data_IF_220916993322
#
_entry.id   IF_220916993322
#
_cell.length_a   1.000
_cell.length_b   1.000
_cell.length_c   1.000
_cell.angle_alpha   90.00
_cell.angle_beta   90.00
_cell.angle_gamma   90.00
#
_symmetry.space_group_name_H-M   'P 1'
#
loop_
_entity.id
_entity.type
_entity.pdbx_description
1 polymer ?
#
# COMPACT_ATOMS: atom_id res chain seq x y z
N UNK A 1 50.47 92.17 52.88
CA UNK A 1 50.81 90.79 52.38
C UNK A 1 50.39 89.86 53.28
N UNK A 2 51.02 89.61 54.31
CA UNK A 2 50.63 88.68 55.02
C UNK A 2 49.19 88.74 55.51
N UNK A 3 48.63 89.91 55.95
CA UNK A 3 46.70 89.50 56.48
C UNK A 3 45.84 89.68 55.05
N UNK A 4 46.09 89.48 53.57
CA UNK A 4 45.92 89.34 52.23
C UNK A 4 45.53 87.92 51.93
N UNK A 5 47.50 87.19 52.11
CA UNK A 5 47.52 85.94 52.01
C UNK A 5 46.38 84.84 52.93
N UNK A 6 46.57 85.39 54.47
CA UNK A 6 45.59 84.72 55.58
C UNK A 6 44.39 84.30 55.34
N UNK A 7 43.62 86.20 54.07
CA UNK A 7 42.46 85.52 53.90
C UNK A 7 42.04 85.29 53.01
N UNK A 8 43.39 85.00 52.07
CA UNK A 8 42.71 84.57 50.58
C UNK A 8 42.93 82.77 51.04
N UNK A 9 43.67 82.13 52.29
CA UNK A 9 43.63 81.05 52.04
C UNK A 9 42.71 80.67 52.97
N UNK A 10 42.34 81.12 54.09
CA UNK A 10 40.68 80.90 54.48
C UNK A 10 39.27 81.14 53.39
N UNK A 11 39.50 82.31 52.48
CA UNK A 11 38.59 82.10 51.60
C UNK A 11 38.68 80.51 50.90
N UNK A 12 39.74 79.97 50.17
CA UNK A 12 40.06 79.03 49.54
C UNK A 12 40.15 77.62 50.54
N UNK A 13 40.15 77.61 51.87
CA UNK A 13 39.86 76.62 52.47
C UNK A 13 38.08 76.60 52.70
N UNK A 14 37.46 77.40 52.95
CA UNK A 14 36.02 77.79 52.74
C UNK A 14 35.61 77.03 52.04
N UNK A 15 36.06 77.35 50.20
CA UNK A 15 35.92 76.82 49.04
C UNK A 15 35.89 75.53 49.08
N UNK A 16 37.00 74.96 49.22
CA UNK A 16 37.57 73.44 49.58
C UNK A 16 36.40 72.84 50.69
N UNK A 17 35.84 73.12 51.81
CA UNK A 17 35.00 73.28 52.38
C UNK A 17 33.79 73.06 51.76
N UNK A 18 33.44 73.70 51.39
CA UNK A 18 32.27 73.86 50.82
C UNK A 18 31.79 73.08 49.13
N UNK A 19 33.02 73.32 48.65
CA UNK A 19 32.98 71.84 47.35
C UNK A 19 32.71 70.22 48.00
N UNK A 20 33.46 69.89 48.88
CA UNK A 20 33.61 68.46 49.92
C UNK A 20 32.03 68.62 50.23
N UNK A 21 31.85 69.49 51.25
CA UNK A 21 30.37 69.05 51.36
C UNK A 21 29.47 69.39 50.46
N UNK A 22 29.78 69.19 49.15
CA UNK A 22 28.77 69.44 47.66
C UNK A 22 28.91 67.85 47.43
N UNK A 23 30.14 67.13 47.38
CA UNK A 23 30.60 66.26 46.51
C UNK A 23 29.84 65.12 47.86
N UNK A 24 30.17 65.48 49.17
CA UNK A 24 29.23 64.18 50.48
C UNK A 24 27.82 64.41 49.93
N UNK A 25 27.05 65.72 49.78
CA UNK A 25 25.78 65.36 49.53
C UNK A 25 25.25 65.03 47.94
N UNK A 26 26.10 65.11 47.05
CA UNK A 26 25.79 64.34 45.93
C UNK A 26 25.89 62.83 46.15
N UNK A 27 27.14 62.43 47.05
CA UNK A 27 27.11 61.08 47.07
C UNK A 27 26.42 60.58 47.94
N UNK A 28 25.67 60.94 48.95
CA UNK A 28 24.87 60.50 49.90
C UNK A 28 23.40 60.53 49.07
N UNK A 29 22.93 61.53 48.36
CA UNK A 29 21.67 61.65 47.48
C UNK A 29 21.93 60.56 46.34
N UNK A 30 23.27 60.28 45.57
CA UNK A 30 23.30 58.93 44.77
C UNK A 30 22.83 57.67 45.43
N UNK A 31 23.53 57.20 46.43
CA UNK A 31 23.36 56.76 47.64
C UNK A 31 21.47 56.31 47.82
N UNK A 32 21.32 57.55 48.01
CA UNK A 32 19.62 57.12 48.71
C UNK A 32 18.83 56.67 47.29
N UNK A 33 19.51 57.10 45.98
CA UNK A 33 18.57 56.86 45.11
C UNK A 33 19.04 55.45 44.27
N UNK A 34 20.30 55.11 44.71
CA UNK A 34 20.54 53.56 44.08
C UNK A 34 19.61 52.49 45.20
N UNK A 35 19.74 53.17 46.39
CA UNK A 35 19.09 52.02 47.66
C UNK A 35 17.36 51.84 47.01
N UNK A 36 16.79 52.88 46.53
CA UNK A 36 15.60 53.11 46.38
C UNK A 36 14.93 52.29 45.31
N UNK A 37 16.17 52.57 43.81
CA UNK A 37 15.80 51.55 42.94
C UNK A 37 16.23 50.12 43.14
N UNK A 38 17.32 49.64 44.20
CA UNK A 38 17.47 48.37 44.65
C UNK A 38 16.17 48.01 45.32
N UNK A 39 15.43 48.51 46.18
CA UNK A 39 14.31 48.32 46.59
C UNK A 39 13.03 47.63 45.58
N UNK A 40 12.88 49.32 44.71
CA UNK A 40 11.86 48.56 43.55
C UNK A 40 12.39 47.35 43.10
N UNK A 41 13.55 47.34 42.77
CA UNK A 41 13.28 46.58 41.90
C UNK A 41 13.58 44.83 42.65
N UNK A 42 13.74 44.50 43.87
CA UNK A 42 13.82 43.56 44.60
C UNK A 42 12.15 43.66 44.89
N UNK A 43 11.26 44.24 45.05
CA UNK A 43 9.99 44.29 45.39
C UNK A 43 9.10 43.36 44.04
N UNK A 44 9.63 44.37 42.64
CA UNK A 44 9.08 43.91 41.37
C UNK A 44 9.31 42.42 41.39
N UNK A 45 10.89 41.92 41.31
CA UNK A 45 11.46 40.88 41.03
C UNK A 45 10.15 39.71 42.02
N UNK A 46 9.97 40.20 43.37
CA UNK A 46 9.35 39.24 44.36
C UNK A 46 7.98 39.04 43.78
N UNK A 47 7.13 40.23 42.97
CA UNK A 47 5.35 40.26 42.32
C UNK A 47 5.89 39.23 41.18
N UNK A 48 6.69 39.31 40.39
CA UNK A 48 6.88 38.42 39.76
C UNK A 48 7.15 36.90 39.69
N UNK A 49 7.96 36.37 41.07
CA UNK A 49 8.29 35.37 41.46
C UNK A 49 6.87 35.00 42.10
N UNK A 50 5.93 35.78 43.04
CA UNK A 50 4.56 34.98 43.59
C UNK A 50 3.65 35.44 42.05
N UNK A 51 3.57 35.83 41.36
CA UNK A 51 2.97 35.83 39.90
C UNK A 51 3.06 34.33 39.18
N UNK A 52 4.88 34.01 38.97
CA UNK A 52 4.62 32.82 38.23
C UNK A 52 4.62 31.44 39.35
N UNK A 53 4.67 31.51 40.90
CA UNK A 53 4.20 30.54 41.55
C UNK A 53 2.86 30.77 41.35
N UNK A 54 2.12 31.45 41.32
CA UNK A 54 0.43 31.57 41.16
C UNK A 54 -0.47 30.57 39.84
N UNK A 55 0.60 31.25 38.54
CA UNK A 55 0.68 30.29 37.21
C UNK A 55 0.99 28.89 37.38
N UNK A 56 1.73 28.69 38.36
CA UNK A 56 1.96 27.36 37.92
C UNK A 56 1.16 26.22 38.59
N UNK A 57 0.40 27.35 39.83
CA UNK A 57 -0.39 26.16 40.97
C UNK A 57 -1.65 26.24 40.01
N UNK A 58 -1.96 27.44 39.41
CA UNK A 58 -3.23 27.40 38.31
C UNK A 58 -2.97 25.90 37.03
N UNK A 59 -2.06 25.99 36.67
CA UNK A 59 -1.32 25.37 35.20
C UNK A 59 -1.45 23.87 36.17
N UNK A 60 -0.90 23.51 37.11
CA UNK A 60 -0.64 22.36 38.01
C UNK A 60 -2.19 21.93 38.19
N UNK A 61 -3.38 22.72 38.67
CA UNK A 61 -4.28 22.48 39.39
C UNK A 61 -5.25 21.46 38.19
N UNK A 62 -5.27 22.42 36.57
CA UNK A 62 -5.97 22.34 35.87
C UNK A 62 -5.16 20.88 35.56
N UNK A 63 -4.03 20.57 34.83
CA UNK A 63 -3.61 19.17 34.94
C UNK A 63 -3.64 18.13 35.56
N UNK A 64 -3.98 18.20 36.84
CA UNK A 64 -4.50 17.37 37.93
C UNK A 64 -6.13 17.19 37.67
N UNK A 65 -6.76 18.05 37.48
CA UNK A 65 -8.19 17.70 36.97
C UNK A 65 -8.72 17.28 35.52
N UNK A 66 -7.84 17.68 34.54
CA UNK A 66 -7.75 16.83 33.04
C UNK A 66 -7.39 15.69 33.25
N UNK A 67 -6.50 14.90 34.56
CA UNK A 67 -6.44 13.91 34.79
C UNK A 67 -7.05 12.81 35.44
N UNK A 68 -7.44 13.49 36.22
CA UNK A 68 -8.80 13.08 37.36
C UNK A 68 -9.60 12.51 36.39
N UNK A 69 -10.60 13.77 35.24
CA UNK A 69 -11.60 13.09 34.66
C UNK A 69 -11.14 12.24 33.48
N UNK A 70 -9.98 12.08 32.89
CA UNK A 70 -9.55 11.08 32.19
C UNK A 70 -9.99 9.71 33.20
N UNK A 71 -9.01 9.46 34.08
CA UNK A 71 -9.29 7.67 35.33
C UNK A 71 -10.52 7.44 35.24
N UNK A 72 -11.72 8.75 35.72
CA UNK A 72 -12.87 8.61 35.89
C UNK A 72 -13.37 8.27 34.56
N UNK A 73 -13.48 8.86 33.48
CA UNK A 73 -13.94 8.30 32.63
C UNK A 73 -13.40 6.89 32.44
N UNK A 74 -11.70 6.05 32.10
CA UNK A 74 -11.25 5.07 32.19
C UNK A 74 -12.05 4.15 32.89
N UNK A 75 -12.62 4.59 34.10
CA UNK A 75 -12.93 3.39 35.21
C UNK A 75 -15.11 3.17 34.89
N UNK A 76 -15.07 4.13 33.94
CA UNK A 76 -16.38 3.91 33.51
C UNK A 76 -16.39 2.99 32.33
N UNK A 77 -15.47 3.07 31.99
CA UNK A 77 -15.37 1.75 30.13
C UNK A 77 -15.05 0.70 30.79
N UNK A 78 -14.05 0.33 32.28
CA UNK A 78 -14.15 -0.75 32.52
C UNK A 78 -15.47 -1.50 33.36
N UNK A 79 -15.81 -0.72 34.08
CA UNK A 79 -17.31 -1.29 34.73
C UNK A 79 -18.36 -1.83 33.64
N UNK A 80 -18.23 -1.01 32.37
CA UNK A 80 -19.40 -1.47 31.37
C UNK A 80 -18.67 -2.69 30.25
N UNK A 81 -17.38 -2.44 30.67
CA UNK A 81 -16.98 -4.09 30.34
C UNK A 81 -17.07 -4.84 30.92
N UNK A 82 -16.96 -5.28 31.86
CA UNK A 82 -17.11 -5.88 33.30
C UNK A 82 -18.32 -6.40 33.26
N UNK A 83 -19.66 -5.42 33.14
CA UNK A 83 -21.27 -5.41 33.12
C UNK A 83 -21.29 -6.76 31.93
N UNK A 84 -20.96 -6.58 30.56
CA UNK A 84 -20.87 -6.74 29.64
C UNK A 84 -20.14 -8.41 29.61
N UNK A 85 -19.43 -8.99 30.42
CA UNK A 85 -18.86 -9.84 30.20
C UNK A 85 -19.31 -11.12 31.38
N UNK A 86 -19.76 -10.14 32.41
CA UNK A 86 -20.96 -10.75 33.38
C UNK A 86 -22.18 -11.15 32.58
N UNK A 87 -22.60 -10.38 31.94
CA UNK A 87 -24.00 -10.83 30.80
C UNK A 87 -23.65 -11.96 29.73
N UNK A 88 -22.84 -11.92 29.41
CA UNK A 88 -22.46 -12.86 28.00
C UNK A 88 -21.73 -13.79 29.39
N UNK A 89 -21.43 -13.92 29.81
CA UNK A 89 -20.81 -15.47 30.96
C UNK A 89 -21.90 -15.99 31.42
N UNK A 90 -23.22 -15.08 31.93
CA UNK A 90 -24.34 -15.97 32.21
C UNK A 90 -25.05 -16.79 31.01
N UNK A 91 -25.03 -15.89 30.03
CA UNK A 91 -25.92 -16.09 28.88
C UNK A 91 -25.27 -17.64 28.76
N UNK A 92 -23.75 -17.77 28.48
CA UNK A 92 -22.86 -18.86 28.00
C UNK A 92 -23.13 -19.88 29.02
N UNK A 93 -23.40 -19.90 30.66
CA UNK A 93 -23.41 -20.71 31.53
C UNK A 93 -24.82 -21.18 31.06
N UNK A 94 -25.76 -20.63 31.20
CA UNK A 94 -27.54 -21.22 30.20
C UNK A 94 -27.27 -21.66 29.20
N UNK A 95 -26.17 -21.75 28.31
CA UNK A 95 -26.33 -22.86 27.00
C UNK A 95 -25.40 -23.34 27.17
N UNK A 96 -24.96 -24.16 28.04
CA UNK A 96 -23.90 -25.07 28.31
C UNK A 96 -22.50 -24.98 27.72
N UNK A 97 -22.12 -23.28 27.59
CA UNK A 97 -20.99 -23.01 27.31
C UNK A 97 -20.95 -22.55 25.63
N UNK A 98 -21.68 -22.56 25.06
CA UNK A 98 -21.89 -22.27 23.25
C UNK A 98 -24.01 -22.09 22.63
N UNK A 99 -23.03 -20.44 22.43
CA UNK A 99 -25.19 -19.54 21.41
C UNK A 99 -25.31 -20.71 20.59
N UNK A 100 -24.88 -21.66 19.78
CA UNK A 100 -25.29 -21.95 18.76
C UNK A 100 -26.27 -22.94 18.97
N UNK A 101 -26.41 -23.51 20.04
CA UNK A 101 -28.02 -24.26 20.35
C UNK A 101 -29.43 -23.33 20.81
N UNK A 102 -28.89 -22.32 21.11
CA UNK A 102 -29.86 -20.97 21.60
C UNK A 102 -29.82 -19.45 20.81
N UNK A 103 -31.02 -19.75 19.43
CA UNK A 103 -30.97 -18.38 18.62
C UNK A 103 -31.12 -16.69 19.56
N UNK A 104 -32.18 -16.70 20.26
CA UNK A 104 -32.32 -16.15 21.11
C UNK A 104 -31.17 -15.83 22.40
N UNK A 105 -30.53 -15.73 22.72
CA UNK A 105 -29.27 -15.92 23.67
C UNK A 105 -28.65 -15.83 22.76
N UNK A 106 -27.85 -16.19 21.46
CA UNK A 106 -26.89 -15.46 20.53
C UNK A 106 -27.59 -14.74 19.57
N UNK A 107 -29.22 -14.10 19.73
CA UNK A 107 -29.01 -12.75 19.40
C UNK A 107 -29.02 -12.06 20.46
N UNK A 108 -29.49 -11.82 21.81
CA UNK A 108 -28.98 -10.92 22.73
C UNK A 108 -27.60 -10.69 22.73
N UNK A 109 -26.83 -11.72 23.08
CA UNK A 109 -25.25 -11.50 22.97
C UNK A 109 -24.92 -10.82 21.82
N UNK A 110 -25.24 -10.54 20.82
CA UNK A 110 -25.33 -9.92 19.69
C UNK A 110 -25.65 -8.67 19.84
N UNK A 111 -27.03 -8.01 20.48
CA UNK A 111 -26.94 -6.50 20.68
C UNK A 111 -26.41 -6.26 21.56
N UNK A 112 -26.16 -7.36 22.59
CA UNK A 112 -25.03 -6.43 23.37
C UNK A 112 -24.04 -5.96 23.06
N UNK A 113 -23.07 -7.09 22.40
CA UNK A 113 -21.95 -6.65 21.83
C UNK A 113 -21.97 -5.39 20.71
N UNK A 114 -23.02 -5.32 20.03
CA UNK A 114 -23.27 -4.22 19.00
C UNK A 114 -23.42 -2.91 20.13
N UNK A 115 -24.30 -2.94 20.58
CA UNK A 115 -23.91 -1.89 21.74
C UNK A 115 -22.83 -1.22 22.47
N UNK A 116 -21.95 -2.26 23.23
CA UNK A 116 -20.84 -1.96 23.90
C UNK A 116 -19.65 -1.54 23.34
N UNK A 117 -19.58 -2.54 22.19
CA UNK A 117 -18.01 -2.18 20.77
C UNK A 117 -17.68 -1.08 20.91
N UNK A 118 -18.86 0.08 20.38
CA UNK A 118 -18.48 1.02 20.24
C UNK A 118 -17.68 2.38 20.90
N UNK A 119 -18.40 1.96 22.24
CA UNK A 119 -18.36 2.62 23.69
C UNK A 119 -17.38 2.82 24.26
N UNK A 120 -16.33 1.78 24.18
CA UNK A 120 -15.37 0.59 25.34
C UNK A 120 -13.86 1.48 25.18
N UNK A 121 -13.85 1.75 23.53
CA UNK A 121 -12.12 2.16 23.06
C UNK A 121 -11.62 0.68 22.95
N UNK A 122 -10.82 1.07 21.93
CA UNK A 122 -9.77 -0.28 20.99
C UNK A 122 -9.73 -1.42 21.82
N UNK A 123 -8.83 -0.85 23.33
CA UNK A 123 -8.08 -1.70 24.58
C UNK A 123 -9.09 -2.39 25.13
N UNK A 124 -10.77 -2.56 25.20
CA UNK A 124 -11.30 -2.79 25.96
C UNK A 124 -12.02 -3.82 24.81
N UNK A 125 -11.77 -3.55 23.96
CA UNK A 125 -12.72 -3.92 22.95
C UNK A 125 -11.69 -5.24 21.94
N UNK A 126 -9.99 -5.09 22.22
CA UNK A 126 -9.81 -6.39 22.18
C UNK A 126 -9.57 -7.19 23.09
N UNK A 127 -9.95 -7.13 24.51
CA UNK A 127 -10.27 -7.49 25.84
C UNK A 127 -11.59 -8.59 25.63
N UNK A 128 -12.79 -7.94 24.48
CA UNK A 128 -13.82 -8.34 24.39
C UNK A 128 -13.56 -9.36 23.60
N UNK A 129 -12.76 -8.83 22.65
CA UNK A 129 -12.57 -10.23 21.93
C UNK A 129 -11.83 -11.67 21.71
N UNK A 130 -10.52 -10.98 22.29
CA UNK A 130 -9.96 -12.46 23.36
C UNK A 130 -10.89 -13.24 24.23
N UNK A 131 -11.83 -12.46 24.73
CA UNK A 131 -13.12 -13.44 25.70
C UNK A 131 -13.96 -14.17 25.12
N UNK A 132 -14.66 -13.47 24.21
CA UNK A 132 -15.53 -14.25 23.19
C UNK A 132 -14.48 -15.39 22.29
N UNK A 133 -13.31 -15.58 21.55
CA UNK A 133 -12.98 -16.00 21.10
C UNK A 133 -12.38 -17.38 21.84
N UNK A 134 -11.63 -17.06 23.26
CA UNK A 134 -11.45 -18.07 23.82
C UNK A 134 -12.46 -18.88 24.52
N UNK A 135 -13.77 -18.03 24.71
CA UNK A 135 -15.24 -18.91 25.21
C UNK A 135 -15.35 -19.61 23.52
N UNK A 136 -14.70 -19.66 22.43
CA UNK A 136 -15.25 -20.55 21.54
C UNK A 136 -16.68 -19.69 20.55
N UNK A 137 -16.71 -18.45 20.72
CA UNK A 137 -17.58 -17.88 20.17
C UNK A 137 -17.48 -17.26 18.89
N UNK A 138 -16.63 -17.00 18.54
CA UNK A 138 -15.97 -16.15 17.74
C UNK A 138 -14.53 -17.06 16.61
N UNK A 139 -15.16 -18.31 16.90
CA UNK A 139 -14.56 -19.56 15.71
C UNK A 139 -15.08 -20.02 14.55
N UNK A 140 -14.18 -20.49 13.86
CA UNK A 140 -14.59 -20.67 11.90
C UNK A 140 -15.28 -21.93 12.10
N UNK A 141 -16.28 -21.98 11.37
CA UNK A 141 -17.27 -23.29 11.14
C UNK A 141 -17.95 -23.54 12.49
N UNK A 142 -17.42 -22.79 13.66
CA UNK A 142 -18.74 -23.23 14.71
C UNK A 142 -19.88 -21.62 14.81
N UNK A 143 -18.65 -20.43 14.30
CA UNK A 143 -19.22 -19.22 14.63
C UNK A 143 -20.59 -19.36 15.53
N UNK A 144 -21.01 -19.19 16.44
CA UNK A 144 -21.72 -18.92 17.82
C UNK A 144 -22.39 -17.86 17.34
N UNK A 145 -21.57 -16.56 18.03
CA UNK A 145 -21.99 -15.25 17.82
C UNK A 145 -21.66 -14.69 16.65
N UNK A 146 -22.18 -14.10 15.63
CA UNK A 146 -22.87 -12.72 14.72
C UNK A 146 -22.22 -11.74 15.25
N UNK A 147 -21.03 -11.29 14.61
CA UNK A 147 -20.41 -9.99 14.84
C UNK A 147 -20.37 -8.76 13.78
N UNK A 148 -21.27 -9.35 12.70
CA UNK A 148 -21.52 -8.63 11.57
C UNK A 148 -21.62 -7.08 11.81
N UNK A 149 -21.40 -6.22 10.90
CA UNK A 149 -21.38 -4.33 11.85
C UNK A 149 -20.75 -3.95 13.05
N UNK A 150 -20.27 -5.15 13.53
CA UNK A 150 -19.51 -4.19 14.80
C UNK A 150 -18.56 -3.62 14.97
N UNK A 151 -18.39 -2.58 15.29
CA UNK A 151 -17.26 -1.64 15.53
C UNK A 151 -16.47 -2.13 16.37
N UNK A 152 -15.14 -2.52 15.78
CA UNK A 152 -14.04 -2.84 16.38
C UNK A 152 -12.39 -2.43 15.32
N UNK A 153 -13.04 -0.84 15.21
CA UNK A 153 -11.79 -0.13 15.10
C UNK A 153 -10.66 0.20 16.07
N UNK A 154 -9.82 0.02 15.14
CA UNK A 154 -8.09 0.24 15.86
C UNK A 154 -7.68 -0.56 16.87
N UNK A 155 -8.19 -1.89 16.91
CA UNK A 155 -7.79 -2.75 18.01
C UNK A 155 -6.56 -3.13 17.34
N UNK A 156 -5.78 -3.35 18.59
CA UNK A 156 -4.36 -4.19 19.15
C UNK A 156 -4.79 -5.45 19.31
N UNK A 157 -4.91 -6.47 18.55
CA UNK A 157 -4.62 -7.98 18.10
C UNK A 157 -3.34 -8.61 18.40
N UNK A 158 -2.37 -7.94 18.40
CA UNK A 158 -0.70 -8.24 18.13
C UNK A 158 -0.03 -8.95 19.26
N UNK A 159 -0.89 -9.16 20.11
CA UNK A 159 -0.69 -10.33 21.80
C UNK A 159 -1.10 -11.69 21.98
N UNK A 160 -2.01 -12.54 21.15
CA UNK A 160 -2.50 -13.74 20.84
C UNK A 160 -2.32 -13.98 19.72
N UNK A 161 -2.13 -15.43 19.53
CA UNK A 161 -2.47 -16.16 18.46
C UNK A 161 -4.52 -16.47 18.74
N UNK A 162 -5.09 -15.53 17.18
CA UNK A 162 -5.78 -16.28 16.90
C UNK A 162 -6.41 -16.78 15.60
N UNK A 163 -6.29 -18.12 15.50
CA UNK A 163 -6.26 -19.11 14.76
C UNK A 163 -7.56 -19.87 14.38
N UNK A 164 -8.58 -19.89 13.13
CA UNK A 164 -9.56 -19.96 13.37
C UNK A 164 -10.72 -18.88 13.34
N UNK A 165 -10.16 -17.37 13.92
CA UNK A 165 -10.84 -16.64 14.46
C UNK A 165 -12.27 -16.23 13.17
N UNK A 166 -13.03 -15.74 13.46
CA UNK A 166 -14.16 -15.38 12.37
C UNK A 166 -14.98 -14.27 12.93
N UNK A 167 -14.25 -13.44 12.04
CA UNK A 167 -15.06 -12.00 12.10
C UNK A 167 -15.42 -11.01 11.28
N UNK A 168 -16.44 -11.65 10.25
CA UNK A 168 -17.06 -11.38 9.30
C UNK A 168 -17.70 -10.85 9.72
N UNK A 169 -18.19 -9.68 8.56
CA UNK A 169 -18.67 -8.18 8.49
C UNK A 169 -18.37 -7.26 9.64
N UNK A 170 -17.34 -7.31 10.23
CA UNK A 170 -16.74 -6.48 11.32
C UNK A 170 -16.39 -5.27 10.70
N UNK A 171 -16.13 -4.69 11.79
CA UNK A 171 -15.52 -3.49 11.07
C UNK A 171 -14.38 -3.15 11.77
N UNK A 172 -13.14 -2.89 11.09
CA UNK A 172 -11.93 -3.28 12.15
C UNK A 172 -10.86 -2.20 11.47
N UNK A 173 -11.30 -1.44 10.56
CA UNK A 173 -10.13 -0.48 10.18
C UNK A 173 -8.60 -0.07 10.95
N UNK A 174 -8.19 0.25 10.74
CA UNK A 174 -6.44 0.29 11.22
C UNK A 174 -6.00 -0.74 12.64
N UNK A 175 -7.09 -1.93 12.40
CA UNK A 175 -6.98 -2.70 14.11
C UNK A 175 -5.53 -3.51 13.44
N UNK A 176 -4.36 -3.91 14.17
CA UNK A 176 -3.09 -4.66 14.00
C UNK A 176 -3.27 -6.19 14.47
N UNK A 177 -3.03 -6.91 13.33
CA UNK A 177 -2.49 -8.13 13.61
C UNK A 177 -1.26 -8.42 13.43
N UNK A 178 -0.52 -7.67 14.21
CA UNK A 178 1.05 -7.60 13.49
C UNK A 178 1.76 -8.53 14.28
N UNK A 179 2.53 -9.59 13.27
CA UNK A 179 2.98 -11.10 13.79
C UNK A 179 2.61 -12.24 14.32
N UNK A 180 0.69 -11.88 13.87
CA UNK A 180 0.01 -12.86 14.79
C UNK A 180 -0.17 -14.28 13.54
N UNK A 181 -0.29 -15.20 14.17
CA UNK A 181 -0.97 -16.28 13.60
C UNK A 181 -2.46 -16.13 13.35
N UNK A 182 -3.32 -15.90 12.50
CA UNK A 182 -4.23 -15.54 12.33
C UNK A 182 -4.43 -16.76 11.07
N UNK A 183 -4.14 -17.79 11.01
CA UNK A 183 -4.21 -19.26 10.12
C UNK A 183 -5.92 -19.99 10.24
N UNK A 184 -6.07 -19.96 8.70
CA UNK A 184 -7.60 -20.66 9.02
C UNK A 184 -8.67 -19.34 9.45
N UNK A 185 -8.23 -18.48 9.68
CA UNK A 185 -9.28 -17.20 10.05
C UNK A 185 -10.23 -16.54 8.63
N UNK A 186 -10.75 -16.08 9.07
CA UNK A 186 -12.50 -15.57 8.77
C UNK A 186 -12.54 -14.46 8.53
N UNK A 187 -12.10 -13.56 7.50
CA UNK A 187 -12.03 -12.19 7.26
C UNK A 187 -13.47 -11.92 6.21
N UNK A 188 -14.14 -12.54 5.81
CA UNK A 188 -15.11 -12.51 5.01
C UNK A 188 -16.20 -10.81 5.13
N UNK A 189 -15.97 -10.70 3.85
CA UNK A 189 -16.61 -9.36 3.63
C UNK A 189 -16.36 -8.04 4.98
N UNK A 190 -15.46 -8.10 5.56
CA UNK A 190 -14.66 -7.32 6.37
C UNK A 190 -14.18 -5.69 6.57
N UNK A 191 -14.32 -4.65 7.20
CA UNK A 191 -13.68 -4.07 6.62
C UNK A 191 -11.87 -3.71 7.51
N UNK A 192 -11.24 -3.74 6.94
CA UNK A 192 -9.59 -3.88 7.08
C UNK A 192 -8.87 -2.53 6.66
N UNK A 193 -9.63 -1.13 6.21
CA UNK A 193 -8.64 -0.16 5.76
C UNK A 193 -7.58 -0.01 6.63
N UNK A 194 -6.20 0.27 6.17
CA UNK A 194 -5.30 0.42 6.92
C UNK A 194 -5.38 -0.35 8.22
N UNK A 195 -5.63 -1.63 8.24
CA UNK A 195 -5.30 -2.91 9.16
C UNK A 195 -3.88 -3.10 9.02
N UNK A 196 -2.98 -3.68 9.89
CA UNK A 196 -1.93 -4.04 9.93
C UNK A 196 -1.67 -6.30 10.28
N UNK A 197 -1.57 -6.52 9.56
CA UNK A 197 -1.24 -8.12 9.60
C UNK A 197 0.80 -8.63 8.95
N UNK A 198 1.35 -7.30 8.94
CA UNK A 198 2.24 -7.41 8.80
C UNK A 198 3.43 -8.43 9.35
N UNK A 199 3.98 -9.23 8.81
CA UNK A 199 4.89 -10.58 9.92
C UNK A 199 3.39 -11.56 10.08
N UNK A 200 2.38 -11.43 9.86
CA UNK A 200 1.26 -12.29 10.06
C UNK A 200 1.23 -13.59 9.11
N UNK A 201 0.98 -14.85 10.33
CA UNK A 201 0.64 -16.08 9.56
C UNK A 201 -0.55 -16.04 9.22
N UNK A 202 -1.09 -16.01 7.82
CA UNK A 202 -2.56 -15.71 7.07
C UNK A 202 -3.07 -17.09 6.31
N UNK A 203 -2.03 -18.24 6.87
CA UNK A 203 -2.19 -19.79 5.47
C UNK A 203 -3.96 -19.94 5.76
N UNK A 204 -4.38 -19.88 4.86
CA UNK A 204 -5.59 -20.96 4.50
C UNK A 204 -6.32 -19.96 4.70
N UNK A 205 -6.55 -18.28 5.22
CA UNK A 205 -7.55 -17.24 5.94
C UNK A 205 -8.18 -16.65 4.31
N UNK A 206 -9.01 -16.61 4.66
CA UNK A 206 -10.05 -15.87 3.77
C UNK A 206 -10.20 -14.11 4.21
N UNK A 207 -9.97 -13.55 2.97
CA UNK A 207 -10.34 -12.30 2.99
C UNK A 207 -11.18 -11.58 1.63
N UNK A 208 -12.14 -12.50 1.46
CA UNK A 208 -13.12 -12.67 0.24
C UNK A 208 -13.95 -11.74 0.65
N UNK A 209 -14.55 -10.65 -0.32
CA UNK A 209 -14.70 -9.26 -0.41
C UNK A 209 -14.80 -8.38 0.87
N UNK A 210 -13.68 -8.59 1.46
CA UNK A 210 -13.20 -7.61 2.26
C UNK A 210 -12.95 -6.22 1.35
N UNK A 211 -12.89 -5.22 2.66
CA UNK A 211 -12.24 -3.63 2.15
C UNK A 211 -10.71 -3.71 2.93
N UNK A 212 -9.98 -3.54 2.04
CA UNK A 212 -9.09 -3.74 2.69
C UNK A 212 -7.88 -2.41 2.40
N UNK A 213 -7.98 -1.35 1.95
CA UNK A 213 -7.32 -0.30 1.68
C UNK A 213 -5.99 0.22 2.30
N UNK A 214 -4.91 0.54 2.13
CA UNK A 214 -4.00 0.93 2.36
C UNK A 214 -3.34 -0.33 3.62
N UNK A 215 -4.10 -1.53 3.05
CA UNK A 215 -3.60 -2.44 4.29
C UNK A 215 -2.35 -3.01 3.85
N UNK A 216 -1.53 -3.39 5.72
CA UNK A 216 0.08 -4.03 5.54
C UNK A 216 0.03 -5.42 5.59
N UNK A 217 0.34 -6.08 4.35
CA UNK A 217 0.83 -7.44 4.95
C UNK A 217 2.34 -7.49 4.63
N UNK A 218 3.02 -6.92 4.76
CA UNK A 218 4.34 -6.97 4.32
C UNK A 218 4.97 -7.97 5.10
N UNK A 219 5.78 -8.45 4.58
CA UNK A 219 6.52 -9.94 5.69
C UNK A 219 5.45 -11.12 5.91
N UNK A 220 4.45 -10.69 5.68
CA UNK A 220 3.71 -12.32 5.76
C UNK A 220 3.23 -13.11 5.40
N UNK A 221 3.08 -14.24 5.52
CA UNK A 221 2.67 -15.79 5.17
C UNK A 221 1.39 -16.04 4.70
N UNK A 222 1.11 -16.33 3.45
CA UNK A 222 -0.51 -15.82 2.92
C UNK A 222 -0.83 -17.58 2.23
N UNK A 223 0.37 -18.44 2.38
CA UNK A 223 0.20 -19.81 1.76
C UNK A 223 -1.51 -20.53 1.60
N UNK A 224 -2.14 -20.19 0.63
CA UNK A 224 -3.66 -20.71 0.73
C UNK A 224 -4.56 -19.90 0.67
N UNK A 225 -4.41 -18.43 1.09
CA UNK A 225 -5.58 -17.60 1.66
C UNK A 225 -6.10 -17.04 0.02
N UNK A 226 -7.47 -16.86 0.59
CA UNK A 226 -8.20 -16.41 -0.48
C UNK A 226 -8.43 -15.04 -0.77
N UNK A 227 -8.38 -14.52 -2.13
CA UNK A 227 -8.75 -12.94 -2.35
C UNK A 227 -9.50 -12.53 -3.18
N UNK A 228 -11.30 -13.47 -3.30
CA UNK A 228 -11.89 -13.23 -3.87
C UNK A 228 -12.61 -11.78 -4.02
N UNK A 229 -12.90 -10.75 -4.68
CA UNK A 229 -13.83 -9.35 -4.65
C UNK A 229 -13.26 -8.85 -3.81
N UNK A 230 -12.23 -8.70 -3.25
CA UNK A 230 -11.49 -8.19 -2.24
C UNK A 230 -11.15 -6.10 -2.97
N UNK A 231 -11.65 -5.97 -2.24
CA UNK A 231 -10.48 -4.23 -2.48
C UNK A 231 -9.63 -3.73 -1.56
N UNK A 232 -7.65 -4.09 -2.28
CA UNK A 232 -6.40 -3.72 -2.18
C UNK A 232 -5.82 -2.72 -2.49
N UNK A 233 -6.61 -1.63 -2.37
CA UNK A 233 -5.83 -0.56 -3.46
C UNK A 233 -4.93 0.36 -2.06
N UNK A 234 -4.01 0.12 -2.98
CA UNK A 234 -2.43 0.72 -1.99
C UNK A 234 -2.13 -0.49 -0.88
N UNK A 235 -2.21 -1.49 -0.64
CA UNK A 235 -1.94 -2.52 0.22
C UNK A 235 -0.50 -3.07 -0.17
N UNK A 236 0.23 -2.77 0.93
CA UNK A 236 1.73 -3.27 0.72
C UNK A 236 1.74 -4.70 1.25
N UNK A 237 1.54 -5.69 0.26
CA UNK A 237 2.80 -6.59 0.08
C UNK A 237 4.45 -7.28 0.15
N UNK A 238 4.52 -6.01 0.34
CA UNK A 238 6.12 -5.84 0.01
C UNK A 238 7.29 -7.13 0.95
N UNK A 239 7.92 -8.17 0.35
CA UNK A 239 8.56 -9.16 1.08
C UNK A 239 7.83 -10.27 1.12
N UNK A 240 5.74 -10.33 1.26
CA UNK A 240 5.87 -11.47 1.88
C UNK A 240 6.07 -13.06 0.72
N UNK A 241 5.08 -13.59 1.12
CA UNK A 241 5.41 -14.91 0.92
C UNK A 241 3.92 -15.66 0.19
N UNK A 242 4.00 -16.11 -0.32
CA UNK A 242 2.60 -16.29 -1.40
C UNK A 242 2.55 -17.74 -1.93
N UNK A 243 2.11 -18.80 -1.87
CA UNK A 243 1.87 -19.51 -2.31
C UNK A 243 0.67 -20.25 -2.72
N UNK A 244 0.44 -20.98 -3.72
CA UNK A 244 -0.89 -21.13 -4.09
C UNK A 244 -2.56 -20.95 -3.72
N UNK A 245 -2.16 -18.96 -4.24
CA UNK A 245 -3.13 -18.26 -3.93
C UNK A 245 -4.01 -17.60 -5.36
N UNK A 246 -5.30 -17.73 -5.29
CA UNK A 246 -5.93 -16.72 -6.36
C UNK A 246 -6.74 -15.57 -5.90
N UNK A 247 -6.62 -14.70 -6.72
CA UNK A 247 -6.87 -13.41 -7.12
C UNK A 247 -8.02 -13.36 -8.15
N UNK A 248 -9.36 -13.10 -7.78
CA UNK A 248 -10.31 -13.16 -8.77
C UNK A 248 -11.38 -11.80 -8.73
N UNK A 249 -11.71 -10.97 -9.30
CA UNK A 249 -12.11 -10.30 -9.48
C UNK A 249 -11.69 -8.61 -8.71
N UNK A 250 -10.83 -9.20 -8.40
CA UNK A 250 -9.90 -7.88 -6.91
C UNK A 250 -9.09 -6.39 -7.61
N UNK A 251 -9.43 -6.08 -7.12
CA UNK A 251 -8.98 -4.09 -7.76
C UNK A 251 -7.67 -4.19 -6.58
N UNK A 252 -6.65 -3.99 -6.93
CA UNK A 252 -5.57 -4.29 -6.37
C UNK A 252 -4.70 -2.77 -7.09
N UNK A 253 -5.33 -1.71 -7.21
CA UNK A 253 -4.28 -0.80 -7.87
C UNK A 253 -3.99 0.06 -6.78
N UNK A 254 -2.26 0.24 -7.61
CA UNK A 254 -1.25 0.80 -6.76
C UNK A 254 -1.19 -0.48 -5.65
N UNK A 255 -1.08 -1.27 -5.37
CA UNK A 255 -0.89 -2.72 -4.56
C UNK A 255 0.85 -2.67 -4.67
N UNK A 256 1.40 -2.91 -3.77
CA UNK A 256 3.21 -3.18 -3.32
C UNK A 256 3.09 -4.54 -3.39
N UNK A 257 3.55 -5.42 -4.62
CA UNK A 257 4.54 -6.62 -4.28
C UNK A 257 5.26 -6.75 -4.68
N UNK A 258 6.47 -5.41 -4.50
CA UNK A 258 7.93 -5.21 -4.78
C UNK A 258 8.73 -6.12 -3.62
N UNK A 259 9.92 -6.87 -4.12
CA UNK A 259 10.33 -8.12 -3.42
C UNK A 259 9.46 -9.45 -3.04
N UNK A 260 8.75 -9.75 -3.54
CA UNK A 260 7.61 -10.72 -3.29
C UNK A 260 8.52 -12.65 -3.37
N UNK A 261 7.84 -13.13 -3.22
CA UNK A 261 8.08 -14.60 -3.89
C UNK A 261 6.60 -14.67 -3.73
N UNK A 262 6.59 -15.35 -5.10
CA UNK A 262 5.05 -15.61 -5.56
C UNK A 262 4.93 -17.13 -6.34
N UNK A 263 4.62 -17.62 -5.76
CA UNK A 263 4.56 -19.46 -6.14
C UNK A 263 2.93 -19.57 -6.20
N UNK A 264 3.31 -20.23 -7.55
CA UNK A 264 1.72 -20.93 -8.09
C UNK A 264 0.79 -19.85 -7.95
N UNK A 265 0.45 -18.61 -8.20
CA UNK A 265 -0.59 -17.78 -8.14
C UNK A 265 -1.18 -17.54 -9.42
N UNK A 266 -2.86 -17.03 -9.19
CA UNK A 266 -3.77 -16.97 -10.61
C UNK A 266 -4.41 -15.76 -10.55
N UNK A 267 -4.28 -14.67 -11.32
CA UNK A 267 -5.23 -13.50 -10.90
C UNK A 267 -5.92 -13.49 -12.40
N UNK A 268 -7.29 -13.56 -12.53
CA UNK A 268 -8.50 -13.31 -12.59
C UNK A 268 -9.15 -12.19 -12.72
N UNK A 269 -9.44 -11.74 -14.02
CA UNK A 269 -10.24 -10.35 -13.76
C UNK A 269 -9.74 -9.51 -12.53
N UNK A 270 -8.58 -9.10 -12.60
CA UNK A 270 -7.87 -8.17 -11.37
C UNK A 270 -7.53 -6.71 -12.15
N UNK A 271 -7.43 -5.80 -11.61
CA UNK A 271 -6.99 -4.59 -11.81
C UNK A 271 -5.98 -4.37 -10.69
N UNK A 272 -4.67 -4.14 -11.73
CA UNK A 272 -3.23 -3.92 -11.04
C UNK A 272 -3.17 -2.65 -11.32
N UNK A 273 -3.69 -1.67 -12.08
CA UNK A 273 -2.84 -0.69 -12.51
C UNK A 273 -2.06 0.63 -11.34
N UNK A 274 -0.99 0.43 -12.26
CA UNK A 274 0.11 1.21 -11.49
C UNK A 274 0.56 0.46 -10.02
N UNK A 275 0.03 -0.99 -10.35
CA UNK A 275 0.78 -2.09 -9.16
C UNK A 275 2.24 -2.20 -9.41
N UNK A 276 3.17 -2.62 -8.70
CA UNK A 276 4.71 -2.77 -8.66
C UNK A 276 4.67 -4.57 -7.85
N UNK A 277 5.19 -5.10 -8.79
CA UNK A 277 6.44 -5.94 -8.81
C UNK A 277 7.86 -5.95 -9.24
N UNK A 278 7.95 -4.66 -8.80
CA UNK A 278 9.62 -4.69 -8.85
C UNK A 278 10.59 -5.78 -8.17
N UNK A 279 11.54 -6.09 -8.97
CA UNK A 279 12.35 -7.48 -8.32
C UNK A 279 11.67 -8.44 -7.85
N UNK A 280 10.34 -8.81 -7.84
CA UNK A 280 9.76 -9.65 -7.78
C UNK A 280 10.23 -11.16 -8.44
N UNK A 281 10.01 -12.35 -7.70
CA UNK A 281 10.00 -13.63 -8.12
C UNK A 281 8.95 -14.63 -8.48
N UNK A 282 8.03 -14.47 -9.90
CA UNK A 282 6.93 -15.17 -9.87
C UNK A 282 7.32 -16.78 -10.49
N UNK A 283 6.79 -17.72 -9.86
CA UNK A 283 7.19 -18.52 -10.80
C UNK A 283 6.48 -20.19 -10.24
N UNK A 284 6.39 -21.43 -10.76
CA UNK A 284 5.76 -22.44 -10.46
C UNK A 284 5.92 -23.35 -11.19
N UNK A 285 5.88 -24.48 -10.26
CA UNK A 285 6.13 -25.99 -10.55
C UNK A 285 5.58 -26.54 -12.19
N UNK A 286 4.25 -26.50 -12.09
CA UNK A 286 3.10 -27.47 -12.52
C UNK A 286 1.99 -26.49 -13.44
N UNK A 287 1.62 -25.43 -13.18
CA UNK A 287 1.26 -24.67 -13.48
C UNK A 287 1.57 -22.93 -14.50
N UNK A 288 1.43 -22.98 -15.82
CA UNK A 288 2.05 -21.36 -16.13
C UNK A 288 1.08 -20.10 -14.88
N UNK A 289 2.01 -19.66 -14.61
CA UNK A 289 1.28 -17.95 -14.05
C UNK A 289 0.68 -17.53 -14.74
N UNK A 290 -0.34 -17.58 -14.14
CA UNK A 290 -1.85 -16.98 -15.25
C UNK A 290 -2.54 -15.64 -15.20
N UNK A 291 -2.12 -14.56 -15.27
CA UNK A 291 -3.07 -13.35 -15.84
C UNK A 291 -3.63 -13.36 -16.88
N UNK A 292 -5.31 -13.34 -16.27
CA UNK A 292 -6.24 -13.92 -17.29
C UNK A 292 -7.34 -12.68 -17.26
N UNK A 293 -7.81 -12.04 -18.07
CA UNK A 293 -9.13 -10.84 -18.06
C UNK A 293 -8.59 -9.61 -17.45
N UNK A 294 -7.25 -9.46 -17.09
CA UNK A 294 -6.52 -8.33 -16.05
C UNK A 294 -6.20 -7.03 -16.73
N UNK A 295 -6.58 -6.16 -15.42
CA UNK A 295 -6.00 -4.90 -15.89
C UNK A 295 -4.53 -4.19 -15.21
N UNK A 296 -3.39 -3.75 -16.04
CA UNK A 296 -2.03 -4.16 -15.78
C UNK A 296 -1.69 -2.87 -16.70
N UNK A 297 -2.51 -1.57 -16.68
CA UNK A 297 -2.12 -0.50 -17.26
C UNK A 297 -0.89 -0.12 -16.41
N UNK A 298 0.21 0.69 -16.96
CA UNK A 298 1.12 1.49 -16.30
C UNK A 298 1.82 0.35 -14.90
N UNK A 299 1.54 -0.79 -14.48
CA UNK A 299 2.34 -1.98 -13.52
C UNK A 299 3.74 -1.75 -13.74
N UNK A 300 4.29 -1.39 -12.85
CA UNK A 300 6.20 -1.96 -12.56
C UNK A 300 6.12 -3.48 -12.27
N UNK A 301 6.93 -3.94 -13.49
CA UNK A 301 7.47 -5.58 -13.96
C UNK A 301 8.85 -5.46 -13.54
N UNK A 302 9.84 -4.09 -13.56
CA UNK A 302 10.94 -3.77 -14.14
C UNK A 302 12.00 -4.93 -12.93
N UNK A 303 13.19 -5.76 -13.61
CA UNK A 303 13.86 -6.41 -13.14
C UNK A 303 13.34 -7.61 -12.09
N UNK A 304 12.40 -7.93 -12.17
CA UNK A 304 11.29 -8.86 -11.77
C UNK A 304 11.61 -10.84 -12.89
N UNK A 305 11.48 -11.46 -12.21
CA UNK A 305 11.55 -13.01 -12.59
C UNK A 305 10.01 -13.66 -12.65
N UNK A 306 9.78 -13.75 -13.99
CA UNK A 306 8.36 -14.32 -14.48
C UNK A 306 7.93 -15.03 -15.91
N UNK A 307 9.46 -16.50 -15.23
CA UNK A 307 9.16 -17.00 -17.13
C UNK A 307 8.13 -17.89 -17.02
N UNK A 308 7.45 -18.33 -18.09
CA UNK A 308 6.61 -19.25 -18.59
C UNK A 308 5.05 -18.62 -17.43
N UNK A 309 5.59 -17.53 -17.61
CA UNK A 309 3.99 -17.04 -17.51
C UNK A 309 2.82 -17.06 -18.77
N UNK A 310 1.31 -16.74 -18.65
CA UNK A 310 0.70 -16.68 -19.72
C UNK A 310 0.06 -15.50 -19.08
N UNK A 311 -0.01 -14.40 -20.14
CA UNK A 311 -0.82 -12.85 -20.13
C UNK A 311 -2.16 -13.21 -21.11
N UNK A 312 -3.29 -13.30 -20.87
CA UNK A 312 -4.20 -13.61 -21.54
C UNK A 312 -5.39 -12.45 -21.70
N UNK A 313 -5.89 -11.84 -22.27
CA UNK A 313 -7.14 -10.83 -22.82
C UNK A 313 -6.52 -9.71 -21.29
N UNK A 314 -5.52 -9.28 -21.30
CA UNK A 314 -4.85 -8.02 -20.51
C UNK A 314 -4.35 -6.89 -21.21
N UNK A 315 -4.45 -6.08 -20.54
CA UNK A 315 -4.34 -4.87 -20.70
C UNK A 315 -3.41 -4.40 -20.22
N UNK A 316 -1.98 -4.31 -21.06
CA UNK A 316 -0.51 -3.69 -19.78
C UNK A 316 0.33 -2.46 -20.98
N UNK A 317 -1.37 -1.71 -21.17
CA UNK A 317 -0.31 -0.35 -21.82
C UNK A 317 0.61 0.39 -20.52
N UNK A 318 1.68 0.81 -21.13
CA UNK A 318 2.48 1.88 -20.75
C UNK A 318 2.87 1.05 -18.98
N UNK A 319 3.22 -0.23 -19.29
CA UNK A 319 3.64 -0.76 -18.21
C UNK A 319 5.33 -0.64 -18.43
N UNK A 320 5.81 -1.68 -17.40
CA UNK A 320 7.44 -1.00 -17.44
C UNK A 320 7.92 -2.18 -17.32
N UNK A 321 8.37 -3.05 -18.04
CA UNK A 321 9.23 -4.65 -18.27
C UNK A 321 10.51 -4.55 -18.29
N UNK A 322 11.19 -2.96 -17.52
CA UNK A 322 12.63 -3.20 -17.83
C UNK A 322 13.86 -3.96 -17.43
N UNK A 323 14.17 -4.45 -17.93
CA UNK A 323 15.21 -5.83 -17.49
C UNK A 323 14.60 -7.20 -16.45
N UNK A 324 13.50 -7.17 -17.11
CA UNK A 324 12.67 -8.41 -16.71
C UNK A 324 13.37 -9.55 -17.40
N UNK A 325 12.72 -10.61 -16.36
CA UNK A 325 13.20 -12.15 -17.30
C UNK A 325 11.81 -12.83 -17.62
N UNK A 326 11.52 -12.76 -18.45
CA UNK A 326 10.08 -13.51 -19.27
C UNK A 326 10.58 -14.51 -20.39
N UNK A 327 11.49 -15.46 -20.07
CA UNK A 327 11.71 -16.83 -20.82
C UNK A 327 10.44 -17.49 -21.20
N UNK A 328 10.22 -17.94 -22.39
CA UNK A 328 9.24 -18.61 -22.31
C UNK A 328 7.82 -18.32 -21.91
N UNK A 329 7.23 -16.36 -22.38
CA UNK A 329 5.95 -16.10 -21.58
C UNK A 329 5.47 -16.39 -22.92
N UNK A 330 4.06 -16.20 -22.97
CA UNK A 330 2.99 -16.08 -23.77
C UNK A 330 1.93 -15.40 -23.46
N UNK A 331 1.87 -14.25 -24.52
CA UNK A 331 0.78 -13.24 -24.29
C UNK A 331 -0.18 -13.28 -25.84
N UNK A 332 -1.61 -13.39 -24.94
CA UNK A 332 -2.63 -14.07 -26.27
C UNK A 332 -3.70 -12.62 -26.24
N UNK A 333 -4.06 -12.32 -27.10
CA UNK A 333 -4.74 -10.97 -27.20
C UNK A 333 -4.60 -9.55 -26.11
N UNK A 334 -3.65 -9.32 -25.75
CA UNK A 334 -3.17 -8.51 -24.85
C UNK A 334 -2.84 -6.83 -25.60
N UNK A 335 -3.27 -5.50 -24.84
CA UNK A 335 -2.91 -4.44 -25.12
C UNK A 335 -1.54 -3.96 -24.60
N UNK A 336 -0.63 -4.71 -25.40
CA UNK A 336 0.90 -3.91 -24.67
C UNK A 336 1.64 -3.08 -25.48
N UNK A 337 0.73 -1.75 -25.35
CA UNK A 337 0.81 -0.70 -25.90
C UNK A 337 1.89 0.40 -25.76
N UNK A 338 2.99 1.02 -25.98
CA UNK A 338 3.88 1.83 -25.01
C UNK A 338 4.52 1.33 -23.52
N UNK A 339 4.29 -0.11 -23.94
CA UNK A 339 5.26 -0.92 -22.78
C UNK A 339 6.76 -0.77 -23.15
N UNK A 340 7.07 -0.50 -22.14
CA UNK A 340 8.91 -0.73 -22.10
C UNK A 340 9.48 -1.90 -21.82
N UNK A 341 9.79 -2.42 -22.73
CA UNK A 341 10.63 -4.08 -22.22
C UNK A 341 12.72 -3.89 -22.28
N UNK A 342 13.10 -2.16 -22.24
CA UNK A 342 14.79 -2.20 -22.39
C UNK A 342 15.09 -2.70 -21.26
N UNK A 343 16.29 -3.71 -22.08
CA UNK A 343 17.37 -4.70 -21.41
C UNK A 343 16.63 -5.70 -21.02
N UNK A 344 15.40 -6.51 -21.53
CA UNK A 344 14.54 -7.50 -20.86
C UNK A 344 14.92 -8.91 -21.79
N UNK A 345 14.64 -9.80 -21.17
CA UNK A 345 14.97 -11.24 -21.72
C UNK A 345 13.49 -11.88 -22.00
N UNK A 346 13.12 -11.65 -23.12
CA UNK A 346 12.13 -12.48 -24.11
C UNK A 346 12.61 -13.74 -24.31
N UNK A 347 13.60 -14.51 -24.47
CA UNK A 347 13.66 -15.74 -24.61
C UNK A 347 12.63 -16.81 -25.37
N UNK A 348 12.29 -17.10 -26.09
CA UNK A 348 11.22 -18.11 -26.57
C UNK A 348 9.73 -17.45 -26.21
N UNK A 349 9.52 -16.09 -25.91
CA UNK A 349 8.38 -15.93 -26.17
C UNK A 349 7.44 -16.04 -27.10
N UNK A 350 5.99 -15.51 -26.46
CA UNK A 350 4.99 -15.46 -27.96
C UNK A 350 4.20 -14.84 -27.64
N UNK A 351 3.93 -13.54 -28.71
CA UNK A 351 2.86 -12.52 -28.70
C UNK A 351 2.30 -13.11 -29.95
N UNK A 352 0.76 -13.27 -29.61
CA UNK A 352 -0.45 -14.33 -30.29
C UNK A 352 -1.48 -12.60 -30.45
N UNK A 353 -1.56 -12.13 -31.42
CA UNK A 353 -2.81 -11.30 -31.29
C UNK A 353 -3.19 -10.12 -30.55
N UNK A 354 -1.60 -9.67 -30.44
CA UNK A 354 -1.49 -8.94 -29.65
C UNK A 354 -1.49 -7.09 -30.01
N UNK A 355 -1.32 -6.50 -29.55
CA UNK A 355 -1.04 -5.02 -29.95
C UNK A 355 0.60 -4.49 -28.99
N UNK A 356 1.53 -4.28 -29.66
CA UNK A 356 2.86 -4.06 -28.94
C UNK A 356 3.23 -2.39 -29.94
N UNK A 357 1.86 -1.42 -30.08
CA UNK A 357 2.64 -0.21 -30.90
C UNK A 357 3.61 0.99 -29.72
N UNK A 358 4.34 1.17 -30.33
CA UNK A 358 5.22 1.84 -29.61
C UNK A 358 5.89 1.37 -28.61
N UNK A 359 6.26 0.33 -28.60
CA UNK A 359 6.66 -0.56 -27.40
C UNK A 359 8.17 -0.25 -27.50
N UNK A 360 8.88 -0.17 -26.39
CA UNK A 360 10.57 0.51 -26.51
C UNK A 360 11.01 -1.32 -26.62
N UNK A 361 11.57 -2.29 -27.27
CA UNK A 361 12.70 -3.83 -27.17
C UNK A 361 13.90 -3.01 -27.18
N UNK A 362 14.53 -2.34 -26.71
CA UNK A 362 15.65 -1.52 -26.79
C UNK A 362 16.63 -2.86 -25.78
N UNK A 363 17.69 -3.19 -26.53
CA UNK A 363 18.49 -4.25 -25.67
C UNK A 363 18.01 -5.44 -25.50
N UNK A 364 16.89 -5.81 -25.85
CA UNK A 364 16.17 -7.12 -25.76
C UNK A 364 16.61 -7.95 -26.12
N UNK A 365 16.65 -9.65 -25.10
CA UNK A 365 17.16 -10.64 -25.73
C UNK A 365 15.72 -11.34 -26.20
N UNK A 366 15.50 -11.56 -27.43
CA UNK A 366 14.32 -12.05 -28.78
C UNK A 366 15.10 -13.25 -29.38
N UNK A 367 15.69 -13.76 -28.81
CA UNK A 367 15.62 -15.13 -29.08
C UNK A 367 14.36 -16.24 -29.59
N UNK A 368 14.19 -16.62 -30.58
CA UNK A 368 12.89 -18.00 -30.64
C UNK A 368 11.71 -16.81 -30.27
N UNK A 369 11.30 -15.88 -30.13
CA UNK A 369 10.78 -14.36 -29.84
C UNK A 369 9.87 -14.66 -30.78
N UNK A 370 8.24 -15.03 -31.12
CA UNK A 370 7.16 -15.32 -32.18
C UNK A 370 6.23 -14.54 -31.95
N UNK A 371 5.87 -13.24 -32.74
CA UNK A 371 4.92 -12.80 -33.01
C UNK A 371 3.67 -12.56 -33.89
N UNK A 372 3.02 -13.88 -33.61
CA UNK A 372 2.01 -14.43 -34.84
C UNK A 372 0.88 -13.22 -34.67
N UNK A 373 0.53 -12.58 -35.89
CA UNK A 373 -0.85 -11.84 -36.09
C UNK A 373 -0.78 -10.59 -35.26
N UNK A 374 0.34 -10.23 -34.44
CA UNK A 374 0.40 -8.90 -33.50
C UNK A 374 1.21 -7.75 -34.48
N UNK A 375 0.79 -6.58 -33.73
CA UNK A 375 1.18 -5.10 -34.34
C UNK A 375 2.12 -4.65 -33.82
N UNK A 376 3.26 -4.36 -34.39
CA UNK A 376 4.89 -4.19 -34.31
C UNK A 376 4.77 -2.31 -34.49
N UNK A 377 3.73 -1.68 -34.78
CA UNK A 377 3.72 -0.26 -35.53
C UNK A 377 4.46 0.85 -34.20
N UNK A 378 5.72 1.30 -34.97
CA UNK A 378 6.51 1.98 -34.03
C UNK A 378 6.87 1.75 -32.68
N UNK A 379 7.63 0.48 -32.82
CA UNK A 379 8.28 0.06 -32.19
C UNK A 379 9.94 -0.05 -32.01
N UNK A 380 10.55 0.24 -31.63
CA UNK A 380 11.50 0.84 -30.89
C UNK A 380 12.73 -0.53 -30.89
N UNK A 381 13.11 -1.51 -31.74
CA UNK A 381 14.32 -2.81 -31.10
C UNK A 381 15.87 -2.43 -31.51
N UNK A 382 16.42 -1.37 -31.12
CA UNK A 382 17.67 -0.58 -31.11
C UNK A 382 18.63 -1.32 -30.30
N UNK A 383 19.39 -2.25 -30.86
CA UNK A 383 20.49 -3.11 -29.71
C UNK A 383 19.66 -4.27 -29.39
N UNK A 384 18.63 -4.97 -30.09
CA UNK A 384 17.76 -6.17 -29.55
C UNK A 384 18.69 -7.13 -30.03
N UNK A 385 18.82 -8.24 -29.60
CA UNK A 385 19.39 -9.96 -29.73
C UNK A 385 18.84 -10.86 -30.48
N UNK A 386 18.60 -11.29 -31.70
CA UNK A 386 18.43 -12.22 -32.27
C UNK A 386 18.74 -13.23 -32.77
N UNK A 387 18.39 -14.65 -32.63
CA UNK A 387 19.47 -15.81 -32.44
C UNK A 387 20.68 -16.08 -34.03
N UNK A 388 19.76 -15.70 -34.89
CA UNK A 388 20.61 -15.61 -35.92
C UNK A 388 21.56 -14.35 -36.60
N UNK A 389 22.11 -13.61 -35.56
CA UNK A 389 23.22 -12.73 -35.15
C UNK A 389 23.57 -13.07 -33.83
N UNK A 390 24.98 -13.51 -33.90
CA UNK A 390 25.98 -13.56 -32.85
C UNK A 390 26.51 -12.21 -32.53
N UNK A 391 25.96 -11.40 -33.19
CA UNK A 391 26.22 -9.62 -32.86
C UNK A 391 25.65 -8.64 -32.16
N UNK A 392 25.67 -7.89 -31.16
CA UNK A 392 24.94 -6.95 -31.12
C UNK A 392 24.34 -5.97 -31.92
N UNK A 393 22.99 -5.63 -32.07
CA UNK A 393 22.86 -4.73 -33.23
C UNK A 393 23.04 -3.09 -33.04
N UNK A 394 24.49 -2.87 -33.60
CA UNK A 394 24.75 -1.63 -33.83
C UNK A 394 24.32 -0.93 -35.45
N UNK A 395 23.53 -0.18 -35.17
CA UNK A 395 22.80 0.89 -36.25
C UNK A 395 22.57 -0.11 -37.61
N UNK A 396 22.65 -0.63 -38.31
CA UNK A 396 23.36 -1.80 -39.37
C UNK A 396 23.04 -3.34 -39.41
N UNK A 397 22.23 -3.61 -38.48
CA UNK A 397 21.72 -5.01 -38.89
C UNK A 397 20.35 -4.88 -39.60
N UNK A 398 20.39 -5.84 -41.01
CA UNK A 398 19.47 -5.45 -42.39
C UNK A 398 18.39 -6.63 -41.18
N UNK A 399 17.32 -5.92 -41.02
CA UNK A 399 16.23 -6.77 -40.26
C UNK A 399 15.58 -7.54 -41.66
N UNK A 400 15.97 -8.34 -42.21
CA UNK A 400 15.18 -8.97 -43.23
C UNK A 400 13.67 -9.31 -42.28
N UNK A 401 13.05 -8.44 -42.21
CA UNK A 401 11.53 -8.66 -41.94
C UNK A 401 11.22 -8.82 -40.52
N UNK A 402 11.38 -7.93 -39.49
CA UNK A 402 10.68 -6.88 -38.31
C UNK A 402 10.48 -5.89 -38.52
N UNK A 403 9.15 -5.34 -38.63
CA UNK A 403 8.96 -4.36 -39.76
C UNK A 403 7.65 -3.77 -39.54
N UNK A 404 7.76 -2.30 -39.31
CA UNK A 404 6.29 -0.98 -39.31
C UNK A 404 7.04 0.18 -39.57
N UNK A 405 5.99 0.71 -41.50
CA UNK A 405 6.02 1.81 -41.72
C UNK A 405 7.55 2.93 -42.24
N UNK A 406 8.41 2.53 -40.73
CA UNK A 406 10.28 2.89 -42.08
C UNK A 406 10.28 1.14 -42.08
N UNK A 407 9.59 0.25 -41.65
CA UNK A 407 10.36 -0.91 -41.98
C UNK A 407 8.47 -1.63 -42.77
N UNK A 408 8.71 -3.52 -43.08
CA UNK A 408 7.26 -4.00 -43.84
C UNK A 408 6.76 -5.15 -43.21
N UNK A 409 6.19 -6.00 -41.76
CA UNK A 409 5.75 -6.95 -41.69
C UNK A 409 5.06 -7.77 -42.65
N UNK A 410 4.60 -8.70 -43.33
CA UNK A 410 3.67 -8.98 -44.11
C UNK A 410 3.15 -10.69 -43.22
N UNK A 411 1.70 -10.60 -43.63
CA UNK A 411 0.74 -10.68 -42.33
C UNK A 411 0.13 -12.82 -42.68
N UNK A 412 1.71 -13.29 -42.58
CA UNK A 412 2.03 -14.61 -42.51
C UNK A 412 2.70 -14.98 -41.73
N UNK A 413 3.72 -14.35 -40.94
CA UNK A 413 5.32 -14.74 -40.22
C UNK A 413 6.30 -15.10 -41.09
N UNK A 414 6.02 -15.72 -42.49
CA UNK A 414 6.91 -15.47 -43.27
C UNK A 414 8.65 -14.99 -43.33
N UNK A 415 9.58 -15.14 -43.85
CA UNK A 415 10.56 -14.40 -43.99
C UNK A 415 11.42 -14.69 -45.39
N UNK A 416 11.14 -13.48 -46.12
CA UNK A 416 11.86 -13.86 -47.30
C UNK A 416 13.07 -12.95 -47.62
N UNK A 417 14.13 -13.82 -48.78
CA UNK A 417 15.32 -12.99 -48.27
C UNK A 417 16.21 -12.15 -49.30
N UNK A 418 15.56 -11.54 -50.22
CA UNK A 418 16.14 -10.38 -50.74
C UNK A 418 14.97 -9.35 -51.29
N UNK A 419 15.52 -8.15 -51.98
CA UNK A 419 15.05 -7.00 -51.68
C UNK A 419 14.36 -6.79 -53.86
N UNK A 420 14.88 -7.50 -54.56
CA UNK A 420 14.51 -7.86 -55.58
C UNK A 420 13.70 -8.28 -56.57
N UNK A 421 13.04 -9.15 -55.96
CA UNK A 421 11.54 -10.26 -55.82
C UNK A 421 10.72 -9.39 -55.77
N UNK A 422 10.66 -8.17 -54.45
CA UNK A 422 9.26 -7.68 -54.09
C UNK A 422 8.53 -6.66 -55.18
N UNK A 423 9.44 -6.20 -55.85
CA UNK A 423 8.61 -5.49 -57.27
C UNK A 423 8.24 -6.38 -58.09
N UNK A 424 8.30 -7.70 -58.63
CA UNK A 424 7.79 -8.43 -59.55
C UNK A 424 6.77 -9.43 -59.08
N UNK A 425 7.01 -9.79 -57.83
CA UNK A 425 5.53 -10.35 -56.81
C UNK A 425 4.73 -9.47 -57.17
N UNK A 426 4.69 -7.84 -56.43
CA UNK A 426 3.87 -6.97 -56.30
C UNK A 426 3.07 -7.02 -58.65
N UNK A 427 3.64 -7.09 -59.38
CA UNK A 427 3.48 -6.72 -60.51
C UNK A 427 2.69 -8.44 -61.10
N UNK A 428 3.16 -9.29 -60.66
CA UNK A 428 2.96 -10.10 -61.33
C UNK A 428 1.36 -11.08 -60.34
N UNK A 429 0.91 -10.48 -59.06
CA UNK A 429 0.06 -10.97 -58.62
C UNK A 429 -1.31 -9.94 -58.84
N UNK A 430 -1.08 -9.05 -59.96
CA UNK A 430 -2.43 -8.17 -60.21
C UNK A 430 -3.20 -8.97 -61.93
N UNK A 431 -2.22 -10.00 -62.23
CA UNK A 431 -2.82 -10.50 -63.52
C UNK A 431 -3.11 -11.80 -63.04
N UNK A 432 -3.00 -12.83 -62.86
CA UNK A 432 -3.22 -14.47 -62.44
C UNK A 432 -3.65 -15.10 -60.97
N UNK A 433 -5.12 -13.88 -60.46
CA UNK A 433 -5.71 -15.47 -60.17
C UNK A 433 -7.12 -15.18 -60.40
N UNK A 434 -7.31 -15.38 -61.03
CA UNK A 434 -8.46 -16.01 -62.08
C UNK A 434 -9.05 -17.43 -62.03
N UNK A 435 -9.66 -18.20 -61.65
CA UNK A 435 -9.72 -19.32 -61.30
C UNK A 435 -8.69 -20.09 -60.04
N UNK A 436 -9.37 -20.05 -58.68
CA UNK A 436 -9.01 -21.28 -57.35
C UNK A 436 -9.94 -20.63 -56.57
N UNK A 437 -10.87 -20.54 -56.22
CA UNK A 437 -11.61 -20.19 -55.62
C UNK A 437 -13.20 -20.81 -55.10
N UNK A 438 -13.09 -21.96 -55.89
CA UNK A 438 -14.33 -23.00 -55.80
C UNK A 438 -14.45 -23.95 -55.10
N UNK A 439 -15.49 -23.95 -53.65
CA UNK A 439 -15.85 -24.79 -53.00
C UNK A 439 -14.63 -24.96 -51.69
N UNK A 440 -14.74 -23.94 -50.69
CA UNK A 440 -15.81 -23.96 -49.54
C UNK A 440 -16.76 -23.06 -48.92
N UNK A 441 -17.83 -23.30 -48.77
CA UNK A 441 -19.32 -22.41 -48.22
C UNK A 441 -18.85 -21.56 -47.26
N UNK A 442 -19.16 -20.32 -47.28
CA UNK A 442 -19.93 -19.44 -46.32
C UNK A 442 -20.39 -19.70 -45.41
N UNK A 443 -20.29 -19.40 -44.19
CA UNK A 443 -21.79 -18.72 -43.18
C UNK A 443 -20.68 -17.55 -42.25
N UNK A 444 -21.67 -16.51 -41.81
CA UNK A 444 -21.50 -14.79 -42.38
C UNK A 444 -20.76 -14.49 -41.77
N UNK A 445 -20.60 -13.10 -42.21
CA UNK A 445 -19.77 -11.84 -41.44
C UNK A 445 -20.57 -10.97 -40.18
N UNK A 446 -19.59 -11.32 -39.14
CA UNK A 446 -20.36 -10.11 -37.92
C UNK A 446 -20.10 -8.74 -38.86
N UNK A 447 -20.60 -7.94 -38.82
CA UNK A 447 -21.30 -6.92 -38.75
C UNK A 447 -20.16 -6.04 -38.08
N UNK A 448 -19.87 -5.27 -38.29
CA UNK A 448 -18.78 -3.98 -36.98
C UNK A 448 -20.06 -3.26 -36.64
N UNK A 449 -19.85 -2.71 -35.06
CA UNK A 449 -20.39 -1.89 -34.43
C UNK A 449 -19.27 -1.09 -34.11
N UNK A 450 -19.14 0.30 -34.95
CA UNK A 450 -18.73 1.68 -34.60
C UNK A 450 -19.43 1.95 -33.40
N UNK A 451 -18.71 2.58 -32.16
CA UNK A 451 -19.68 3.16 -31.42
C UNK A 451 -20.32 4.89 -31.77
N UNK A 452 -21.66 4.93 -31.78
CA UNK A 452 -21.95 6.34 -31.47
C UNK A 452 -23.54 6.27 -30.65
N UNK A 453 -22.90 7.27 -29.13
CA UNK A 453 -24.29 7.18 -28.38
C UNK A 453 -23.81 6.06 -27.41
#
# INVERSE_FOLDING_TARGET
>A
VITFEQKADADKQRFEDRELAQKQRQQDLNQSILSRENDRTIADAKRLADDLNAEKQRNMSRALEESRYKQERQRYFDELLISYLNDIGQLLKENNGSLTSNPASAALARAKTLQIAPHIGPVRVAQLIHFLYDAGQLTRGKNPLDVSGTYFHGVDLSTSSLRHISLVGAYMNNSSFTGQDVSEGDFHNTHLNGADFSKANCTNTSFSEATMIDANFSQAILHLATFSHVQLIRANFSQANFTNIMFESANMMETDFSHTSLFSIKFSKVDLTKAKFNAATISSYYSHVSFFQSNMQHTNFSKSYIPRSRFVECSLIGADFREVELFRAYFEYCDIDNVNFTGSQLGSATFNRSSLAFTALINTGLEETMFPFSELSYANLSGACCYECGKQCNSGCEWRNILTRHNIILCNGTIYRDNSIVRSHLIQYNTSVKNEWDEVSLFPPVVGRVYQN
#
